data_IF_245404656900
#
_entry.id   IF_245404656900
#
_cell.length_a   1.000
_cell.length_b   1.000
_cell.length_c   1.000
_cell.angle_alpha   90.00
_cell.angle_beta   90.00
_cell.angle_gamma   90.00
#
_symmetry.space_group_name_H-M   'P 1'
#
loop_
_entity.id
_entity.type
_entity.pdbx_description
1 polymer ?
#
# COMPACT_ATOMS: atom_id res chain seq x y z
N UNK A 1 39.86 -57.79 -40.71
CA UNK A 1 39.48 -56.37 -39.98
C UNK A 1 38.76 -55.64 -41.20
N UNK A 2 37.27 -54.88 -40.38
CA UNK A 2 36.52 -54.47 -41.28
C UNK A 2 36.30 -53.00 -40.25
N UNK A 3 36.46 -51.77 -40.71
CA UNK A 3 36.25 -50.52 -39.98
C UNK A 3 34.80 -50.02 -40.95
N UNK A 4 33.65 -49.56 -40.41
CA UNK A 4 32.76 -49.10 -40.67
C UNK A 4 32.49 -47.67 -40.39
N UNK A 5 32.97 -46.59 -41.65
CA UNK A 5 32.93 -45.23 -40.97
C UNK A 5 31.36 -44.62 -40.52
N UNK A 6 31.19 -44.55 -39.60
CA UNK A 6 30.40 -44.00 -39.21
C UNK A 6 30.16 -42.26 -39.16
N UNK A 7 29.53 -41.69 -40.18
CA UNK A 7 29.52 -40.46 -40.64
C UNK A 7 27.52 -40.11 -40.27
N UNK A 8 27.53 -40.38 -38.73
CA UNK A 8 26.42 -39.59 -38.61
C UNK A 8 26.35 -38.43 -38.21
N UNK A 9 26.03 -37.41 -38.88
CA UNK A 9 25.53 -36.11 -38.36
C UNK A 9 24.08 -35.92 -37.99
N UNK A 10 23.71 -36.05 -37.13
CA UNK A 10 22.50 -35.40 -36.88
C UNK A 10 22.15 -34.28 -36.76
N UNK A 11 21.41 -33.87 -37.53
CA UNK A 11 20.40 -32.20 -38.02
C UNK A 11 19.85 -32.29 -35.91
N UNK A 12 20.51 -31.28 -35.51
CA UNK A 12 19.54 -30.99 -34.10
C UNK A 12 18.69 -30.34 -34.48
N UNK A 13 17.54 -31.04 -35.01
CA UNK A 13 16.01 -30.25 -35.12
C UNK A 13 16.17 -29.41 -33.59
N UNK A 14 16.14 -28.42 -33.47
CA UNK A 14 15.95 -27.24 -32.48
C UNK A 14 14.34 -26.62 -32.79
N UNK A 15 13.76 -27.46 -32.11
CA UNK A 15 12.23 -27.49 -31.57
C UNK A 15 11.99 -26.16 -30.06
N UNK A 16 12.15 -25.24 -30.60
CA UNK A 16 11.93 -24.06 -29.38
C UNK A 16 10.20 -24.19 -29.30
N UNK A 17 10.17 -24.77 -28.14
CA UNK A 17 8.51 -24.65 -27.58
C UNK A 17 8.70 -23.78 -27.02
N UNK A 18 7.69 -22.92 -27.18
CA UNK A 18 7.39 -21.88 -26.83
C UNK A 18 6.24 -22.04 -25.66
N UNK A 19 7.01 -22.74 -24.13
CA UNK A 19 5.82 -22.84 -23.05
C UNK A 19 5.39 -21.42 -22.37
N UNK A 20 3.71 -20.49 -22.91
CA UNK A 20 3.42 -19.84 -22.06
C UNK A 20 3.21 -20.36 -20.29
N UNK A 21 4.32 -20.11 -19.74
CA UNK A 21 4.56 -20.52 -18.38
C UNK A 21 3.03 -19.27 -17.85
N UNK A 22 1.99 -19.67 -17.62
CA UNK A 22 1.48 -18.82 -16.78
C UNK A 22 1.62 -19.34 -15.19
N UNK A 23 2.18 -18.15 -14.58
CA UNK A 23 2.90 -18.86 -13.19
C UNK A 23 1.54 -18.43 -12.26
N UNK A 24 1.12 -19.80 -11.70
CA UNK A 24 0.18 -19.99 -10.86
C UNK A 24 -0.12 -18.84 -9.57
N UNK A 25 -1.19 -17.94 -9.10
CA UNK A 25 -0.13 -17.20 -7.95
C UNK A 25 0.29 -18.35 -7.22
N UNK A 26 1.10 -17.79 -5.85
CA UNK A 26 1.53 -18.46 -4.92
C UNK A 26 0.50 -18.74 -3.92
N UNK A 27 0.90 -19.77 -3.02
CA UNK A 27 -0.11 -20.10 -1.88
C UNK A 27 -0.25 -19.11 -1.01
N UNK A 28 -1.08 -18.48 -0.94
CA UNK A 28 -1.45 -17.52 0.31
C UNK A 28 -1.26 -16.25 -0.71
N UNK A 29 -1.83 -15.74 -1.75
CA UNK A 29 -1.30 -14.64 -2.66
C UNK A 29 -2.16 -13.97 -2.34
N UNK A 30 -2.88 -12.92 -1.79
CA UNK A 30 -3.81 -11.64 -2.24
C UNK A 30 -4.71 -11.54 -3.24
N UNK A 31 -5.01 -12.28 -4.12
CA UNK A 31 -5.92 -11.91 -5.37
C UNK A 31 -6.33 -10.49 -5.02
N UNK A 32 -7.40 -10.60 -4.13
CA UNK A 32 -8.28 -9.25 -3.53
C UNK A 32 -8.08 -8.67 -2.54
N UNK A 33 -6.76 -7.86 -2.71
CA UNK A 33 -6.63 -7.56 -0.93
C UNK A 33 -7.57 -6.17 -0.72
N UNK A 34 -7.59 -6.36 0.88
CA UNK A 34 -8.75 -5.80 1.56
C UNK A 34 -8.08 -4.95 2.23
N UNK A 35 -7.38 -5.30 3.27
CA UNK A 35 -6.77 -4.58 4.16
C UNK A 35 -5.28 -3.84 3.77
N UNK A 36 -4.87 -3.01 4.73
CA UNK A 36 -3.40 -2.53 4.54
C UNK A 36 -2.41 -3.72 4.43
N UNK A 37 -2.48 -4.57 5.31
CA UNK A 37 -1.64 -5.69 4.98
C UNK A 37 -1.69 -6.60 3.89
N UNK A 38 -2.96 -6.91 3.20
CA UNK A 38 -2.89 -7.83 2.03
C UNK A 38 -1.97 -7.08 0.94
N UNK A 39 -2.27 -5.13 0.65
CA UNK A 39 -1.88 -4.61 -0.27
C UNK A 39 -0.26 -5.14 0.12
N UNK A 40 0.28 -4.49 1.19
CA UNK A 40 1.44 -5.01 1.52
C UNK A 40 1.83 -6.40 0.93
N UNK A 41 1.29 -6.96 1.45
CA UNK A 41 1.20 -8.70 1.13
C UNK A 41 1.64 -9.11 -0.59
N UNK A 42 0.49 -7.77 -1.24
CA UNK A 42 0.32 -8.41 -2.31
C UNK A 42 1.87 -7.85 -3.07
N UNK A 43 2.51 -6.58 -2.87
CA UNK A 43 3.16 -5.90 -4.01
C UNK A 43 4.52 -6.58 -3.14
N UNK A 44 4.60 -7.09 -2.22
CA UNK A 44 5.87 -7.97 -1.40
C UNK A 44 5.78 -8.86 -2.44
N UNK A 45 4.93 -10.03 -2.98
CA UNK A 45 4.80 -10.99 -3.52
C UNK A 45 5.16 -10.71 -4.95
N UNK A 46 4.30 -9.73 -5.75
CA UNK A 46 4.83 -9.27 -6.86
C UNK A 46 5.90 -9.04 -7.35
N UNK A 47 6.55 -8.48 -6.16
CA UNK A 47 8.29 -7.56 -6.33
C UNK A 47 9.01 -9.00 -5.93
N UNK A 48 8.67 -10.06 -5.80
CA UNK A 48 9.28 -11.23 -5.33
C UNK A 48 10.20 -11.37 -3.69
N UNK A 49 9.61 -9.94 -3.05
CA UNK A 49 10.81 -9.41 -1.54
C UNK A 49 10.64 -10.55 -0.92
N UNK A 50 11.10 -10.38 -0.02
CA UNK A 50 11.46 -10.56 1.97
C UNK A 50 10.50 -9.97 2.67
N UNK A 51 9.98 -10.07 3.57
CA UNK A 51 9.39 -9.27 4.77
C UNK A 51 10.52 -8.16 5.65
N UNK A 52 11.45 -8.95 5.80
CA UNK A 52 12.90 -8.24 6.00
C UNK A 52 13.28 -6.80 5.00
N UNK A 53 13.19 -7.21 4.11
CA UNK A 53 13.52 -6.30 2.92
C UNK A 53 12.20 -5.04 2.66
N UNK A 54 11.27 -5.58 3.00
CA UNK A 54 9.80 -4.78 3.07
C UNK A 54 10.18 -3.99 4.48
N UNK A 55 10.59 -3.99 5.19
CA UNK A 55 10.79 -3.71 6.36
C UNK A 55 11.97 -2.59 6.47
N UNK A 56 13.18 -3.47 6.01
CA UNK A 56 14.10 -1.98 5.78
C UNK A 56 13.83 -0.88 4.63
N UNK A 57 12.54 -1.17 3.67
CA UNK A 57 12.14 -0.26 2.84
C UNK A 57 11.42 0.88 2.98
N UNK A 58 10.21 0.52 4.22
CA UNK A 58 9.28 1.13 5.03
C UNK A 58 10.22 1.87 6.15
N UNK A 59 11.20 0.82 6.82
CA UNK A 59 12.18 1.40 8.10
C UNK A 59 11.03 1.19 9.55
N UNK A 60 10.91 0.11 9.33
CA UNK A 60 10.10 -1.00 10.51
C UNK A 60 10.89 -1.79 10.81
N UNK A 61 10.11 -2.96 11.75
CA UNK A 61 10.74 -4.20 11.92
C UNK A 61 9.93 -5.18 10.98
N UNK A 62 10.77 -6.11 10.92
CA UNK A 62 10.37 -7.43 10.43
C UNK A 62 9.01 -7.69 11.04
N UNK A 63 9.07 -8.35 12.06
CA UNK A 63 7.58 -8.39 12.94
C UNK A 63 6.51 -7.67 12.70
N UNK A 64 7.20 -5.91 12.43
CA UNK A 64 5.62 -5.27 12.28
C UNK A 64 5.12 -5.36 10.72
N UNK A 65 5.74 -5.78 9.48
CA UNK A 65 5.30 -6.39 8.46
C UNK A 65 4.68 -7.76 8.76
N UNK A 66 5.22 -8.64 9.57
CA UNK A 66 4.10 -10.05 9.71
C UNK A 66 3.31 -9.45 10.41
N UNK A 67 2.95 -8.79 11.39
CA UNK A 67 1.53 -8.07 12.05
C UNK A 67 0.82 -7.77 11.22
N UNK A 68 1.49 -6.77 10.23
CA UNK A 68 0.63 -6.32 8.98
C UNK A 68 -0.55 -7.35 8.29
N UNK A 69 0.69 -8.22 7.28
CA UNK A 69 0.29 -9.08 6.57
C UNK A 69 -0.91 -10.07 7.35
N UNK A 70 -0.84 -9.99 8.82
CA UNK A 70 -1.70 -11.09 9.20
C UNK A 70 -3.13 -10.39 10.15
N UNK A 71 -3.41 -8.87 9.84
CA UNK A 71 -5.00 -8.72 10.22
C UNK A 71 -4.31 -7.16 11.16
N UNK A 72 -3.40 -6.90 11.52
CA UNK A 72 -2.90 -5.99 12.17
C UNK A 72 -2.72 -4.63 11.51
N UNK A 73 -3.96 -3.95 11.86
CA UNK A 73 -3.61 -2.23 11.44
C UNK A 73 -2.38 -1.28 11.26
N UNK A 74 -1.88 -1.38 10.52
CA UNK A 74 -0.40 -0.08 10.84
C UNK A 74 -1.23 0.92 11.03
N UNK A 75 -0.66 1.99 11.91
CA UNK A 75 -0.54 2.96 12.66
C UNK A 75 -0.33 4.38 11.59
N UNK A 76 -1.36 5.07 12.08
CA UNK A 76 -1.15 6.13 10.87
C UNK A 76 -0.07 7.47 10.21
N UNK A 77 1.04 7.22 11.47
CA UNK A 77 1.75 7.44 11.04
C UNK A 77 2.72 6.95 9.82
N UNK A 78 3.11 5.71 9.70
CA UNK A 78 3.44 4.94 8.60
C UNK A 78 2.60 4.94 7.24
N UNK A 79 1.34 5.74 7.15
CA UNK A 79 0.86 5.64 5.91
C UNK A 79 1.45 6.18 4.80
N UNK A 80 2.33 7.47 4.75
CA UNK A 80 2.99 7.94 4.26
C UNK A 80 3.90 6.52 3.24
N UNK A 81 4.58 6.22 4.44
CA UNK A 81 5.49 5.35 3.92
C UNK A 81 5.13 4.07 3.26
N UNK A 82 4.22 3.69 3.65
CA UNK A 82 3.67 2.65 3.13
C UNK A 82 2.45 2.81 1.88
N UNK A 83 1.94 4.21 1.69
CA UNK A 83 1.95 4.50 0.23
C UNK A 83 3.16 4.79 -0.69
N UNK A 84 4.14 4.96 0.04
CA UNK A 84 5.42 5.42 -0.82
C UNK A 84 5.46 3.62 -1.50
N UNK A 85 5.84 3.04 -0.74
CA UNK A 85 5.91 2.03 -0.66
C UNK A 85 5.17 0.82 -1.99
N UNK A 86 3.72 1.26 -1.82
CA UNK A 86 2.48 0.71 -2.86
C UNK A 86 2.50 1.25 -4.01
N UNK A 87 2.83 2.48 -4.32
CA UNK A 87 2.60 3.32 -5.40
C UNK A 87 1.77 3.56 -5.64
N UNK A 88 0.64 3.81 -4.65
CA UNK A 88 -1.06 4.09 -4.66
C UNK A 88 -1.27 4.16 -3.14
N UNK A 89 -2.51 4.62 -3.10
CA UNK A 89 -3.43 4.98 -2.05
C UNK A 89 -4.63 3.38 -1.51
N UNK A 90 -4.13 2.87 -0.77
CA UNK A 90 -4.82 1.27 -0.58
C UNK A 90 -5.94 1.61 -0.14
N UNK A 91 -6.79 3.08 -0.07
CA UNK A 91 -8.50 3.01 0.86
C UNK A 91 -8.84 4.21 -0.13
N UNK A 92 -10.03 3.91 -0.03
CA UNK A 92 -10.83 5.09 -0.45
C UNK A 92 -10.63 6.55 -0.18
N UNK A 93 -11.21 7.35 -0.61
CA UNK A 93 -11.47 9.19 -0.19
C UNK A 93 -12.66 8.48 0.21
N UNK A 94 -13.80 9.55 1.54
CA UNK A 94 -15.04 9.36 1.23
C UNK A 94 -15.70 10.69 0.84
N UNK A 95 -16.75 10.55 0.15
CA UNK A 95 -17.44 11.77 -0.41
C UNK A 95 -17.82 12.80 1.23
N UNK A 96 -17.72 12.56 1.98
CA UNK A 96 -18.25 13.68 2.91
C UNK A 96 -16.96 14.11 3.72
N UNK A 97 -17.34 15.62 3.72
CA UNK A 97 -15.97 16.49 4.09
C UNK A 97 -15.03 15.99 5.28
N UNK A 98 -15.85 15.69 6.09
CA UNK A 98 -15.17 14.72 7.33
C UNK A 98 -14.60 14.10 7.37
N UNK A 99 -14.80 13.01 6.30
CA UNK A 99 -14.20 11.90 5.55
C UNK A 99 -13.47 11.99 5.09
N UNK A 100 -13.19 13.28 4.50
CA UNK A 100 -11.87 13.58 3.15
C UNK A 100 -10.93 14.31 4.41
N UNK A 101 -11.31 14.80 5.15
CA UNK A 101 -10.17 15.28 6.02
C UNK A 101 -9.56 14.18 6.96
N UNK A 102 -10.45 13.26 7.74
CA UNK A 102 -9.49 12.28 7.91
C UNK A 102 -8.67 11.32 7.17
N UNK A 103 -9.22 10.89 5.62
CA UNK A 103 -8.38 10.60 4.35
C UNK A 103 -7.09 11.39 4.26
N UNK A 104 -7.13 12.62 4.56
CA UNK A 104 -6.00 13.67 4.69
C UNK A 104 -5.67 13.44 5.01
N UNK A 105 -5.47 13.47 6.43
CA UNK A 105 -4.95 13.44 7.74
C UNK A 105 -4.03 11.54 7.79
N UNK A 106 -4.98 10.83 7.22
CA UNK A 106 -4.61 9.28 7.16
C UNK A 106 -3.59 8.97 5.93
N UNK A 107 -3.66 9.58 5.10
CA UNK A 107 -3.02 9.98 4.16
C UNK A 107 -1.12 10.68 4.45
N UNK A 108 -1.57 11.30 4.65
CA UNK A 108 -0.24 12.57 5.44
C UNK A 108 0.19 11.69 6.40
N UNK A 109 0.02 10.94 7.33
CA UNK A 109 0.54 10.12 8.21
C UNK A 109 0.51 11.47 9.43
N UNK A 110 -0.28 12.34 9.71
CA UNK A 110 -0.69 13.34 10.31
C UNK A 110 -1.09 13.00 12.10
N UNK A 111 -1.02 13.37 12.87
CA UNK A 111 -1.30 13.39 14.51
C UNK A 111 -2.20 14.52 14.41
N UNK A 112 -3.11 14.32 15.23
CA UNK A 112 -4.35 15.38 15.62
C UNK A 112 -4.06 16.25 15.82
N UNK A 113 -2.73 17.12 16.40
CA UNK A 113 -1.65 18.39 16.78
C UNK A 113 -0.66 18.81 15.47
N UNK A 114 -0.66 18.44 14.33
CA UNK A 114 0.02 18.07 13.54
C UNK A 114 -0.78 19.06 12.58
N UNK A 115 -1.97 18.49 12.21
CA UNK A 115 -2.98 18.87 11.62
C UNK A 115 -3.71 20.03 11.95
N UNK A 116 -4.38 20.22 13.73
CA UNK A 116 -4.62 21.54 13.94
C UNK A 116 -3.47 23.13 13.95
N UNK A 117 -1.86 22.27 13.76
CA UNK A 117 -1.00 23.72 13.39
C UNK A 117 -1.04 23.76 12.12
N UNK A 118 -1.74 22.95 11.10
CA UNK A 118 -1.99 23.10 9.33
C UNK A 118 -2.78 23.45 9.36
N UNK A 119 -4.21 23.95 9.91
CA UNK A 119 -5.19 24.11 9.68
C UNK A 119 -5.22 25.58 10.44
N UNK A 120 -4.72 25.75 11.39
CA UNK A 120 -4.74 26.86 12.78
C UNK A 120 -6.31 26.76 13.13
N UNK A 121 -6.28 25.04 13.71
CA UNK A 121 -7.37 24.87 14.66
C UNK A 121 -6.76 23.96 15.63
N UNK A 122 -7.36 24.14 17.43
CA UNK A 122 -7.47 23.67 17.94
C UNK A 122 -7.43 21.92 17.97
N UNK A 123 -6.73 21.30 18.52
CA UNK A 123 -6.16 19.82 18.30
C UNK A 123 -7.89 19.02 19.16
N UNK A 124 -8.34 19.82 20.21
CA UNK A 124 -9.28 19.10 20.66
C UNK A 124 -11.01 19.14 19.87
N UNK A 125 -10.86 20.50 19.18
CA UNK A 125 -11.83 20.48 17.92
C UNK A 125 -12.06 19.67 16.71
N UNK A 126 -10.72 19.40 16.47
CA UNK A 126 -10.40 17.99 15.65
C UNK A 126 -10.79 17.11 15.87
N UNK A 127 -10.62 16.76 17.09
CA UNK A 127 -10.86 15.62 18.00
C UNK A 127 -12.20 14.91 17.70
N UNK A 128 -13.40 16.32 17.84
CA UNK A 128 -14.86 16.23 18.24
C UNK A 128 -14.87 16.13 16.88
N UNK A 129 -14.75 16.70 16.32
CA UNK A 129 -14.93 16.69 15.08
C UNK A 129 -15.39 15.36 14.15
N UNK A 130 -13.74 15.07 14.42
CA UNK A 130 -13.48 13.34 13.32
C UNK A 130 -13.73 11.92 14.36
N UNK A 131 -13.80 12.38 15.46
CA UNK A 131 -14.83 11.92 15.92
C UNK A 131 -16.42 11.47 16.08
N UNK A 132 -17.09 12.09 15.15
CA UNK A 132 -18.22 12.35 15.01
C UNK A 132 -18.94 13.29 16.45
N UNK A 133 -18.49 13.57 17.84
CA UNK A 133 -18.98 14.22 18.55
C UNK A 133 -19.82 15.99 18.25
N UNK A 134 -19.14 16.71 17.96
CA UNK A 134 -20.01 18.23 17.25
C UNK A 134 -19.54 18.14 15.96
N UNK A 135 -20.81 18.75 15.27
CA UNK A 135 -20.49 19.30 14.16
C UNK A 135 -19.90 20.40 14.11
N UNK A 136 -19.04 20.31 12.93
CA UNK A 136 -18.38 22.41 12.36
C UNK A 136 -19.66 22.92 12.31
N UNK A 137 -19.51 24.14 12.58
CA UNK A 137 -20.47 25.54 11.95
C UNK A 137 -19.98 25.80 10.46
N UNK A 138 -20.87 26.17 9.83
CA UNK A 138 -20.41 26.41 8.28
C UNK A 138 -19.78 27.23 7.73
N UNK A 139 -18.93 28.34 8.87
CA UNK A 139 -17.40 28.86 8.71
C UNK A 139 -16.72 28.01 8.78
N UNK A 140 -16.65 26.91 9.44
CA UNK A 140 -15.26 25.88 9.44
C UNK A 140 -15.42 25.26 8.86
N UNK A 141 -16.56 24.44 7.84
CA UNK A 141 -16.89 23.43 6.79
C UNK A 141 -15.99 24.18 5.51
N UNK A 142 -16.45 25.97 5.47
CA UNK A 142 -15.69 26.54 4.41
C UNK A 142 -13.94 26.36 4.31
N UNK A 143 -13.82 26.59 5.41
CA UNK A 143 -12.19 26.55 6.34
C UNK A 143 -11.51 25.17 5.74
N UNK A 144 -12.19 24.35 5.79
CA UNK A 144 -12.13 22.60 5.97
C UNK A 144 -11.78 22.58 4.61
N UNK A 145 -12.47 22.96 3.49
CA UNK A 145 -12.41 22.69 2.60
C UNK A 145 -11.78 23.44 1.17
N UNK A 146 -11.66 24.76 1.93
CA UNK A 146 -10.32 25.70 1.28
C UNK A 146 -8.87 24.60 1.68
N UNK A 147 -9.20 24.84 3.04
CA UNK A 147 -7.68 23.64 3.47
C UNK A 147 -7.27 22.23 2.31
N UNK A 148 -8.78 21.81 2.90
CA UNK A 148 -8.43 20.29 1.73
C UNK A 148 -8.14 20.77 -0.15
N UNK A 149 -8.62 21.62 -0.64
CA UNK A 149 -8.25 22.08 -1.84
C UNK A 149 -6.86 22.60 -2.11
N UNK A 150 -5.98 23.29 -1.27
CA UNK A 150 -5.14 23.68 -1.48
C UNK A 150 -3.84 22.96 -0.73
N UNK A 151 -4.28 21.77 -0.34
CA UNK A 151 -3.61 20.82 0.29
C UNK A 151 -3.23 19.65 -0.55
N UNK A 152 -4.28 19.44 -1.57
CA UNK A 152 -3.64 18.00 -2.69
C UNK A 152 -3.22 18.67 -3.89
#
# INVERSE_FOLDING_TARGET
>A
MCTFPYHSNPKRHSFSIRILLQKRPALGYPEHPLTIGDHIRKKRMDLGLLQREVAATIGVSENTIWNWEHGIEPEQQYSPKIINFLGYIPFECPGDIMGRLAWYKRVNGLSLPELGRRMNQHPDQLRDWLGGGRRPLRKNIEKIEQFLENGT
#
